data_IF_186262001505
#
_entry.id   IF_186262001505
#
_cell.length_a   1.000
_cell.length_b   1.000
_cell.length_c   1.000
_cell.angle_alpha   90.00
_cell.angle_beta   90.00
_cell.angle_gamma   90.00
#
_symmetry.space_group_name_H-M   'P 1'
#
loop_
_entity.id
_entity.type
_entity.pdbx_description
1 polymer ?
#
# COMPACT_ATOMS: atom_id res chain seq x y z
N UNK A 1 35.96 -10.44 15.47
CA UNK A 1 36.89 -10.22 14.52
C UNK A 1 36.70 -9.15 14.82
N UNK A 2 37.72 -8.36 15.40
CA UNK A 2 38.19 -6.57 15.67
C UNK A 2 39.67 -6.62 16.56
N UNK A 3 40.72 -6.62 15.60
CA UNK A 3 42.06 -6.23 16.18
C UNK A 3 41.94 -5.06 16.01
N UNK A 4 41.39 -3.83 15.36
CA UNK A 4 41.84 -2.96 15.14
C UNK A 4 40.41 -1.61 16.05
N UNK A 5 40.82 -0.77 16.50
CA UNK A 5 39.74 -0.27 17.45
C UNK A 5 38.87 0.81 16.34
N UNK A 6 38.61 0.68 15.04
CA UNK A 6 38.25 1.57 14.44
C UNK A 6 36.72 1.55 14.29
N UNK A 7 36.40 3.03 14.14
CA UNK A 7 34.92 3.05 14.39
C UNK A 7 34.60 2.73 12.97
N UNK A 8 33.35 1.66 13.64
CA UNK A 8 32.48 0.85 12.56
C UNK A 8 31.33 2.05 11.85
N UNK A 9 31.14 1.70 10.58
CA UNK A 9 29.90 2.78 9.86
C UNK A 9 28.92 1.95 10.06
N UNK A 10 27.42 2.38 9.40
CA UNK A 10 26.26 1.67 9.42
C UNK A 10 26.24 0.20 8.17
N UNK A 11 27.31 1.04 7.03
CA UNK A 11 27.51 0.06 6.11
C UNK A 11 28.23 -1.43 6.86
N UNK A 12 29.20 -1.18 7.28
CA UNK A 12 30.32 -2.27 7.72
C UNK A 12 29.43 -3.24 8.85
N UNK A 13 28.57 -2.49 9.46
CA UNK A 13 27.53 -3.15 11.21
C UNK A 13 26.51 -3.59 10.06
N UNK A 14 26.02 -3.25 8.81
CA UNK A 14 25.23 -3.82 7.97
C UNK A 14 25.59 -5.10 7.25
N UNK A 15 26.94 -5.04 6.90
CA UNK A 15 27.97 -6.37 5.60
C UNK A 15 27.73 -7.32 7.24
N UNK A 16 28.11 -6.93 8.30
CA UNK A 16 28.05 -8.10 9.23
C UNK A 16 27.01 -9.05 9.88
N UNK A 17 26.08 -7.92 9.96
CA UNK A 17 24.76 -8.42 10.17
C UNK A 17 24.23 -9.72 8.76
N UNK A 18 24.54 -8.95 7.61
CA UNK A 18 24.26 -10.29 6.43
C UNK A 18 25.26 -11.47 6.67
N UNK A 19 26.16 -11.32 6.86
CA UNK A 19 27.15 -12.66 7.62
C UNK A 19 26.69 -13.53 8.43
N UNK A 20 26.31 -13.01 9.99
CA UNK A 20 25.47 -13.25 10.65
C UNK A 20 24.24 -14.19 10.42
N UNK A 21 23.37 -13.41 9.19
CA UNK A 21 22.32 -14.91 8.60
C UNK A 21 22.88 -16.14 8.47
N UNK A 22 23.92 -16.16 8.18
CA UNK A 22 25.00 -17.94 7.54
C UNK A 22 24.60 -18.57 9.17
N UNK A 23 24.75 -18.34 9.85
CA UNK A 23 24.49 -18.62 11.46
C UNK A 23 23.04 -19.01 11.97
N UNK A 24 22.35 -18.66 11.38
CA UNK A 24 20.67 -18.34 11.12
C UNK A 24 20.12 -17.84 12.87
N UNK A 25 21.26 -17.21 13.04
CA UNK A 25 21.03 -16.51 14.41
C UNK A 25 20.27 -15.12 14.41
N UNK A 26 18.89 -14.86 14.28
CA UNK A 26 17.94 -14.02 14.32
C UNK A 26 18.32 -13.00 15.76
N UNK A 27 18.73 -13.62 16.66
CA UNK A 27 18.96 -12.43 18.23
C UNK A 27 20.10 -11.64 17.48
N UNK A 28 21.20 -12.33 17.20
CA UNK A 28 22.47 -11.65 16.87
C UNK A 28 22.16 -10.51 15.49
N UNK A 29 21.41 -11.29 15.14
CA UNK A 29 21.61 -9.59 14.00
C UNK A 29 20.38 -8.25 14.16
N UNK A 30 19.57 -8.80 15.20
CA UNK A 30 18.80 -8.06 15.87
C UNK A 30 19.60 -7.07 16.63
N UNK A 31 20.11 -7.65 17.53
CA UNK A 31 20.98 -7.00 18.24
C UNK A 31 22.47 -6.36 17.72
N UNK A 32 22.27 -6.29 16.55
CA UNK A 32 23.77 -5.65 15.45
C UNK A 32 22.87 -4.55 15.70
N UNK A 33 21.76 -4.23 15.20
CA UNK A 33 20.75 -3.44 14.97
C UNK A 33 20.54 -2.10 16.11
N UNK A 34 20.32 -2.85 17.62
CA UNK A 34 20.93 -2.26 18.78
C UNK A 34 21.94 -1.40 18.93
N UNK A 35 23.14 -2.24 18.65
CA UNK A 35 24.36 -1.55 18.93
C UNK A 35 24.71 -0.55 18.07
N UNK A 36 24.26 -0.40 16.71
CA UNK A 36 24.69 0.92 15.73
C UNK A 36 23.59 2.00 16.43
N UNK A 37 22.55 1.66 17.19
CA UNK A 37 21.64 3.07 18.08
C UNK A 37 22.41 3.50 19.16
N UNK A 38 22.92 2.29 19.98
CA UNK A 38 23.78 2.13 21.07
C UNK A 38 25.36 3.57 20.54
N UNK A 39 25.92 2.54 19.91
CA UNK A 39 27.03 3.34 19.00
C UNK A 39 26.97 4.77 18.25
N UNK A 40 25.70 5.70 18.69
CA UNK A 40 24.87 7.53 17.72
C UNK A 40 24.63 7.04 16.41
N UNK A 41 24.97 5.30 15.46
CA UNK A 41 24.87 4.63 14.30
C UNK A 41 22.86 5.56 13.91
N UNK A 42 22.79 6.02 13.13
CA UNK A 42 21.57 5.82 12.68
C UNK A 42 20.79 4.57 11.35
N UNK A 43 20.15 3.51 11.93
CA UNK A 43 20.06 2.02 10.93
C UNK A 43 19.26 2.93 9.81
N UNK A 44 19.56 2.22 9.10
CA UNK A 44 18.84 2.02 7.71
C UNK A 44 17.57 0.92 7.48
N UNK A 45 16.71 1.34 6.11
CA UNK A 45 16.23 -0.10 6.06
C UNK A 45 17.02 -1.48 5.50
N UNK A 46 17.81 -1.24 4.74
CA UNK A 46 18.59 -2.42 5.14
C UNK A 46 19.68 -2.58 5.80
N UNK A 47 19.78 -2.14 7.27
CA UNK A 47 20.25 -2.79 8.40
C UNK A 47 19.23 -3.51 9.10
N UNK A 48 18.18 -3.44 8.60
CA UNK A 48 16.77 -4.49 9.53
C UNK A 48 17.00 -5.80 8.26
N UNK A 49 17.40 -5.16 7.09
CA UNK A 49 16.61 -6.43 6.13
C UNK A 49 17.47 -7.83 6.89
N UNK A 50 18.25 -8.08 7.37
CA UNK A 50 18.84 -9.85 8.25
C UNK A 50 18.48 -10.45 8.64
N UNK A 51 17.66 -9.49 10.50
CA UNK A 51 16.66 -9.53 10.65
C UNK A 51 15.25 -9.90 10.73
N UNK A 52 15.06 -9.33 9.19
CA UNK A 52 13.65 -9.77 8.88
C UNK A 52 13.86 -11.26 8.18
N UNK A 53 14.62 -10.77 7.17
CA UNK A 53 15.05 -12.18 6.51
C UNK A 53 15.08 -13.15 7.55
N UNK A 54 16.00 -13.91 8.52
CA UNK A 54 15.95 -14.76 9.54
C UNK A 54 14.66 -14.64 10.06
N UNK A 55 13.97 -14.25 10.68
CA UNK A 55 12.75 -14.17 11.37
C UNK A 55 11.53 -14.74 10.61
N UNK A 56 11.61 -14.03 9.37
CA UNK A 56 10.95 -14.56 8.32
C UNK A 56 11.40 -16.19 7.64
N UNK A 57 12.34 -16.40 7.66
CA UNK A 57 12.25 -17.90 7.14
C UNK A 57 11.98 -18.99 8.51
N UNK A 58 12.52 -18.71 9.67
CA UNK A 58 12.27 -19.45 10.67
C UNK A 58 10.86 -19.45 11.54
N UNK A 59 9.97 -18.50 10.69
CA UNK A 59 8.69 -18.56 11.12
C UNK A 59 8.10 -17.84 12.44
N UNK A 60 9.52 -17.57 13.05
CA UNK A 60 9.15 -15.97 14.17
C UNK A 60 8.34 -15.13 13.81
N UNK A 61 7.00 -15.35 14.19
CA UNK A 61 5.94 -14.22 13.67
C UNK A 61 6.66 -12.91 14.57
N UNK A 62 6.63 -13.23 16.07
CA UNK A 62 6.27 -12.01 17.07
C UNK A 62 7.71 -11.44 16.81
N UNK A 63 9.07 -12.26 16.77
CA UNK A 63 10.10 -11.41 16.57
C UNK A 63 10.30 -10.41 15.17
N UNK A 64 9.48 -11.23 13.86
CA UNK A 64 9.56 -10.38 12.76
C UNK A 64 8.54 -9.30 13.35
N UNK A 65 7.97 -9.14 14.24
CA UNK A 65 7.24 -7.92 14.21
C UNK A 65 7.47 -6.67 15.50
N UNK A 66 8.80 -7.61 15.84
CA UNK A 66 9.46 -6.68 16.93
C UNK A 66 10.46 -5.53 16.16
N UNK A 67 11.08 -6.63 15.07
CA UNK A 67 12.14 -5.57 13.76
C UNK A 67 11.12 -5.02 13.64
N UNK A 68 9.97 -4.88 13.14
CA UNK A 68 8.93 -3.77 12.33
C UNK A 68 8.93 -2.39 13.89
N UNK A 69 8.67 -2.87 14.39
CA UNK A 69 8.66 -1.91 16.08
C UNK A 69 10.03 -0.79 16.09
N UNK A 70 11.08 -1.64 15.98
CA UNK A 70 11.89 -1.64 16.05
C UNK A 70 12.17 -0.19 14.53
N UNK A 71 12.22 -0.46 13.77
CA UNK A 71 12.12 0.25 12.29
C UNK A 71 11.30 1.20 12.83
N UNK A 72 10.00 1.16 12.92
CA UNK A 72 9.03 2.60 13.42
C UNK A 72 9.58 3.40 14.35
N UNK A 73 10.07 2.84 15.28
CA UNK A 73 10.70 3.47 16.18
C UNK A 73 12.01 4.66 15.78
N UNK A 74 12.71 4.27 14.68
CA UNK A 74 13.64 4.79 14.15
C UNK A 74 13.02 5.40 12.35
N UNK A 75 12.00 5.44 12.86
CA UNK A 75 10.64 6.38 11.60
C UNK A 75 11.11 5.87 10.27
N UNK A 76 11.77 4.87 10.03
CA UNK A 76 11.93 3.79 8.65
C UNK A 76 10.85 2.94 8.47
N UNK A 77 10.04 2.78 7.24
CA UNK A 77 8.88 2.48 6.99
C UNK A 77 9.36 1.41 6.01
N UNK A 78 8.56 0.45 6.19
CA UNK A 78 8.78 -0.97 5.42
C UNK A 78 8.18 -0.60 4.17
N UNK A 79 9.04 -1.24 2.97
CA UNK A 79 8.84 -1.59 1.53
C UNK A 79 8.26 -2.44 1.67
N UNK A 80 7.38 -2.53 -0.09
CA UNK A 80 6.45 -3.67 -0.45
C UNK A 80 7.81 -5.42 -0.48
N UNK A 81 8.74 -5.12 -0.06
CA UNK A 81 9.62 -6.33 0.25
C UNK A 81 9.46 -7.24 1.62
N UNK A 82 9.24 -6.15 2.70
CA UNK A 82 9.17 -5.97 3.79
C UNK A 82 7.43 -6.83 4.53
N UNK A 83 7.22 -5.74 3.49
CA UNK A 83 5.87 -6.02 4.01
C UNK A 83 4.90 -7.33 3.18
N UNK A 84 5.79 -8.03 2.05
CA UNK A 84 5.20 -8.81 1.36
C UNK A 84 5.72 -10.32 2.80
N UNK A 85 7.32 -9.83 3.18
CA UNK A 85 7.86 -11.15 4.21
C UNK A 85 6.64 -10.85 5.44
N UNK A 86 6.73 -9.83 5.82
CA UNK A 86 5.60 -10.14 6.78
C UNK A 86 4.47 -10.45 7.28
N UNK A 87 3.92 -10.41 5.69
CA UNK A 87 2.17 -10.93 4.73
C UNK A 87 2.30 -12.45 5.06
N UNK A 88 3.47 -12.77 4.35
CA UNK A 88 3.16 -14.45 3.86
C UNK A 88 3.32 -15.21 5.33
N UNK A 89 4.86 -14.52 6.31
CA UNK A 89 4.54 -15.13 7.70
C UNK A 89 3.64 -15.19 8.43
N UNK A 90 2.78 -13.78 8.11
CA UNK A 90 1.58 -13.93 8.87
C UNK A 90 0.02 -14.69 8.49
N UNK A 91 0.58 -14.94 7.09
CA UNK A 91 -0.78 -15.87 6.81
C UNK A 91 -0.62 -17.32 6.99
N UNK A 92 0.82 -17.42 7.01
CA UNK A 92 0.99 -19.27 7.13
C UNK A 92 0.85 -19.87 8.23
N UNK A 93 1.27 -18.48 9.91
CA UNK A 93 1.01 -18.83 10.91
C UNK A 93 -0.68 -18.83 11.59
N UNK A 94 -1.42 -18.08 10.65
CA UNK A 94 -2.89 -17.67 10.86
C UNK A 94 -3.18 -16.25 11.77
N UNK A 95 -2.19 -15.30 11.89
CA UNK A 95 -2.29 -14.09 12.43
C UNK A 95 -3.27 -13.67 11.93
N UNK A 96 -4.68 -13.48 11.72
CA UNK A 96 -5.77 -12.59 11.15
C UNK A 96 -5.38 -10.76 11.60
N UNK A 97 -5.33 -10.67 12.55
CA UNK A 97 -5.48 -9.22 12.99
C UNK A 97 -4.06 -8.86 12.14
N UNK A 98 -2.71 -9.51 12.55
CA UNK A 98 -1.26 -8.53 11.31
C UNK A 98 -1.50 -8.54 10.34
N UNK A 99 -2.74 -9.83 9.64
CA UNK A 99 -2.52 -9.44 8.07
C UNK A 99 -3.74 -8.07 8.33
N UNK A 100 -4.98 -7.77 8.57
CA UNK A 100 -5.54 -7.18 8.33
C UNK A 100 -4.58 -5.41 8.61
N UNK A 101 -3.50 -5.07 9.17
CA UNK A 101 -2.30 -4.46 9.60
C UNK A 101 -1.72 -4.31 8.37
N UNK A 102 -1.26 -5.57 8.14
CA UNK A 102 -0.40 -5.50 6.92
C UNK A 102 -0.88 -4.94 5.55
N UNK A 103 -2.22 -5.17 5.59
CA UNK A 103 -2.77 -5.33 4.29
C UNK A 103 -2.86 -3.34 4.17
N UNK A 104 -3.56 -3.01 5.24
CA UNK A 104 -3.71 -1.15 5.31
C UNK A 104 -1.98 -1.03 5.04
N UNK A 105 -1.36 -1.26 5.42
CA UNK A 105 0.17 -0.90 5.36
C UNK A 105 0.63 -0.66 3.46
N UNK A 106 0.29 -1.95 3.14
CA UNK A 106 0.31 -2.35 1.85
C UNK A 106 -0.67 -1.19 1.03
N UNK A 107 -1.90 -0.48 1.33
CA UNK A 107 -2.75 -0.39 0.73
C UNK A 107 -2.33 1.66 0.64
N UNK A 108 -1.72 1.81 1.98
CA UNK A 108 -1.33 3.27 2.05
C UNK A 108 0.47 3.30 1.49
N UNK A 109 1.34 2.14 1.52
CA UNK A 109 2.70 2.85 1.08
C UNK A 109 2.78 2.08 -0.21
N UNK A 110 2.18 1.27 -0.81
CA UNK A 110 2.18 0.32 -2.17
C UNK A 110 1.48 0.96 -3.22
N UNK A 111 1.29 1.79 -4.13
CA UNK A 111 0.80 2.40 -5.52
C UNK A 111 0.31 1.15 -6.03
N UNK A 112 1.46 0.40 -6.29
CA UNK A 112 1.80 -0.72 -7.85
C UNK A 112 2.20 -2.02 -6.53
N UNK A 113 1.20 -2.82 -6.56
CA UNK A 113 1.39 -4.07 -6.16
C UNK A 113 2.22 -5.07 -6.90
N UNK A 114 3.51 -6.32 -6.71
CA UNK A 114 4.02 -6.78 -7.63
C UNK A 114 2.84 -8.53 -7.39
N UNK A 115 3.21 -9.04 -8.49
CA UNK A 115 2.39 -10.19 -8.05
C UNK A 115 2.76 -11.10 -7.30
N UNK A 116 3.96 -11.34 -6.95
CA UNK A 116 4.66 -12.22 -5.67
C UNK A 116 3.17 -11.60 -4.61
N UNK A 117 3.44 -10.88 -4.02
CA UNK A 117 2.18 -10.18 -2.86
C UNK A 117 0.95 -10.08 -3.66
N UNK A 118 0.47 -10.31 -4.71
CA UNK A 118 -1.16 -10.16 -4.61
C UNK A 118 -0.97 -11.65 -4.14
N UNK A 119 -0.22 -12.77 -5.09
CA UNK A 119 -0.84 -14.43 -5.08
C UNK A 119 -0.72 -14.40 -3.78
N UNK A 120 0.70 -14.06 -2.31
CA UNK A 120 -0.18 -14.41 -0.60
C UNK A 120 -1.23 -13.90 -0.55
N UNK A 121 -2.06 -12.38 -1.17
CA UNK A 121 -3.11 -12.25 -0.82
C UNK A 121 -4.01 -13.29 -1.41
N UNK A 122 -4.35 -13.73 -2.36
CA UNK A 122 -5.32 -14.07 -2.55
C UNK A 122 -5.24 -15.65 -2.36
N UNK A 123 -4.11 -16.84 -1.82
CA UNK A 123 -3.89 -17.45 -1.12
C UNK A 123 -4.56 -17.41 0.32
N UNK A 124 -4.25 -15.78 1.15
CA UNK A 124 -4.79 -15.62 2.46
C UNK A 124 -6.50 -15.49 2.27
N UNK A 125 -7.03 -15.04 1.01
CA UNK A 125 -8.82 -15.28 1.35
C UNK A 125 -8.80 -16.57 0.78
N UNK A 126 -8.38 -17.48 0.13
CA UNK A 126 -8.77 -18.87 -0.34
C UNK A 126 -8.55 -19.42 0.60
N UNK A 127 -7.55 -19.39 1.94
CA UNK A 127 -7.10 -20.13 3.10
C UNK A 127 -9.11 -20.18 3.98
N UNK A 128 -8.99 -21.32 4.61
CA UNK A 128 -9.97 -21.69 5.69
C UNK A 128 -9.75 -21.00 7.13
N UNK A 129 -8.66 -20.77 7.20
CA UNK A 129 -8.06 -19.00 8.45
C UNK A 129 -9.24 -18.13 8.32
N UNK A 130 -9.46 -17.38 6.85
CA UNK A 130 -9.95 -15.74 6.95
C UNK A 130 -11.89 -15.89 7.34
N UNK A 131 -12.35 -16.99 6.43
CA UNK A 131 -13.12 -17.36 7.03
C UNK A 131 -14.09 -17.69 8.23
N UNK A 132 -13.12 -17.69 8.88
CA UNK A 132 -13.45 -17.53 10.63
C UNK A 132 -13.02 -16.49 11.24
N UNK A 133 -12.54 -15.14 10.63
CA UNK A 133 -11.99 -13.95 11.69
C UNK A 133 -13.53 -13.51 11.65
N UNK A 134 -14.60 -12.89 11.32
CA UNK A 134 -15.05 -11.77 11.05
C UNK A 134 -16.10 -12.36 12.30
N UNK A 135 -16.91 -10.87 12.83
CA UNK A 135 -17.72 -10.80 14.13
C UNK A 135 -19.78 -11.11 13.26
N UNK A 136 -19.90 -11.75 13.81
CA UNK A 136 -21.41 -12.12 13.29
C UNK A 136 -22.59 -10.73 12.90
N UNK A 137 -21.77 -10.04 13.50
CA UNK A 137 -23.11 -8.69 13.76
C UNK A 137 -22.29 -7.66 14.00
N UNK A 138 -21.81 -6.90 13.07
CA UNK A 138 -21.53 -5.18 13.11
C UNK A 138 -22.67 -4.35 13.09
N UNK A 139 -22.35 -3.41 13.73
CA UNK A 139 -23.45 -1.71 13.69
C UNK A 139 -22.79 -1.13 12.73
N UNK A 140 -23.87 -1.17 11.46
CA UNK A 140 -23.32 -0.49 9.97
C UNK A 140 -23.48 0.89 10.46
N UNK A 141 -24.02 1.65 11.27
CA UNK A 141 -23.47 2.74 11.41
C UNK A 141 -22.49 3.58 12.66
N UNK A 142 -21.89 2.19 12.46
CA UNK A 142 -20.70 2.42 13.65
C UNK A 142 -19.38 2.44 12.11
N UNK A 143 -19.45 1.32 11.31
CA UNK A 143 -18.88 1.28 10.08
C UNK A 143 -18.57 2.60 9.37
N UNK A 144 -19.99 3.26 9.13
CA UNK A 144 -20.16 4.42 8.11
C UNK A 144 -19.78 5.61 8.47
N UNK A 145 -19.53 5.42 10.10
CA UNK A 145 -18.84 6.71 11.31
C UNK A 145 -17.47 6.35 10.79
N UNK A 146 -17.21 5.62 11.21
CA UNK A 146 -15.01 5.10 10.84
C UNK A 146 -15.00 5.57 9.29
N UNK A 147 -15.88 5.22 8.80
CA UNK A 147 -15.26 5.52 7.03
C UNK A 147 -15.09 6.96 7.02
N UNK A 148 -16.62 7.82 7.75
CA UNK A 148 -16.61 9.20 7.73
C UNK A 148 -15.16 9.58 8.06
N UNK A 149 -14.75 9.18 9.42
CA UNK A 149 -14.31 9.88 10.18
C UNK A 149 -12.73 9.16 9.61
N UNK A 150 -12.40 8.12 8.36
CA UNK A 150 -11.33 7.57 8.13
C UNK A 150 -11.25 8.14 6.98
N UNK A 151 -11.55 9.08 6.27
CA UNK A 151 -11.54 9.82 4.70
C UNK A 151 -11.09 9.21 3.43
N UNK A 152 -11.09 7.73 4.06
CA UNK A 152 -10.34 6.95 2.39
C UNK A 152 -11.06 5.56 2.40
N UNK A 153 -12.52 5.47 3.00
CA UNK A 153 -13.36 4.18 2.39
C UNK A 153 -12.91 3.06 3.48
N UNK A 154 -12.36 3.31 4.23
CA UNK A 154 -12.04 1.81 5.40
C UNK A 154 -12.37 2.57 6.90
N UNK A 155 -12.55 1.53 7.78
CA UNK A 155 -13.12 1.68 9.19
C UNK A 155 -11.80 0.84 9.84
N UNK A 156 -10.80 0.23 10.11
CA UNK A 156 -9.66 0.30 10.94
C UNK A 156 -9.65 -0.73 11.72
N UNK A 157 -10.93 -1.60 11.66
CA UNK A 157 -11.54 -1.77 13.03
C UNK A 157 -11.54 -4.06 13.23
N UNK A 158 -11.42 -4.59 11.99
CA UNK A 158 -11.43 -5.63 11.85
C UNK A 158 -12.04 -6.75 10.84
N UNK A 159 -12.01 -7.49 10.72
CA UNK A 159 -12.25 -8.36 9.67
C UNK A 159 -13.61 -8.53 9.68
N UNK A 160 -14.43 -8.01 8.52
CA UNK A 160 -16.11 -8.17 8.93
C UNK A 160 -16.85 -9.53 8.21
N UNK A 161 -17.51 -9.98 8.85
CA UNK A 161 -18.29 -10.92 8.95
C UNK A 161 -17.83 -12.26 8.46
N UNK A 162 -17.89 -13.58 8.71
CA UNK A 162 -17.86 -14.74 8.51
C UNK A 162 -18.46 -15.51 7.43
N UNK A 163 -17.38 -16.27 6.76
CA UNK A 163 -18.00 -17.08 5.44
C UNK A 163 -16.92 -17.78 4.57
N UNK A 164 -16.91 -17.85 3.50
CA UNK A 164 -16.05 -18.18 2.66
C UNK A 164 -15.64 -16.65 1.34
N UNK A 165 -15.02 -16.27 1.08
CA UNK A 165 -14.50 -15.52 -0.07
C UNK A 165 -14.79 -15.36 -1.64
N UNK A 166 -15.20 -15.32 -1.85
CA UNK A 166 -15.58 -15.87 -3.42
C UNK A 166 -14.47 -14.36 -3.83
N UNK A 167 -13.25 -14.84 -5.23
CA UNK A 167 -12.39 -13.85 -5.35
C UNK A 167 -12.25 -14.03 -6.98
N UNK A 168 -11.90 -13.20 -7.32
CA UNK A 168 -11.78 -13.42 -8.92
C UNK A 168 -11.13 -12.13 -9.41
N UNK A 169 -10.08 -12.71 -10.68
CA UNK A 169 -9.28 -11.26 -11.10
C UNK A 169 -10.61 -10.55 -11.88
N UNK A 170 -9.58 -9.32 -12.04
CA UNK A 170 -10.54 -8.84 -13.18
C UNK A 170 -9.84 -7.28 -13.61
N UNK A 171 -10.61 -6.67 -14.62
CA UNK A 171 -10.10 -5.61 -15.36
C UNK A 171 -11.56 -4.15 -14.53
N UNK A 172 -10.73 -2.89 -14.09
CA UNK A 172 -11.24 -2.32 -14.15
C UNK A 172 -11.72 -0.79 -15.31
N UNK A 173 -12.88 -0.60 -15.32
CA UNK A 173 -13.66 0.21 -16.63
C UNK A 173 -13.12 1.73 -16.46
N UNK A 174 -12.93 2.30 -17.50
CA UNK A 174 -13.25 3.59 -17.64
C UNK A 174 -13.61 4.52 -16.59
N UNK A 175 -14.74 3.90 -16.59
CA UNK A 175 -15.61 4.34 -15.47
C UNK A 175 -15.63 4.00 -14.08
N UNK A 176 -14.50 3.51 -13.38
CA UNK A 176 -13.97 3.25 -12.41
C UNK A 176 -14.80 2.13 -11.87
N UNK A 177 -15.96 1.41 -12.37
CA UNK A 177 -16.38 0.39 -12.21
C UNK A 177 -15.61 -0.99 -12.63
N UNK A 178 -16.01 -2.07 -11.41
CA UNK A 178 -15.48 -2.96 -10.95
C UNK A 178 -16.38 -4.13 -12.38
N UNK A 179 -15.04 -4.70 -13.19
CA UNK A 179 -16.10 -5.83 -14.40
C UNK A 179 -16.89 -7.05 -13.97
N UNK A 180 -16.86 -7.34 -12.50
CA UNK A 180 -17.09 -8.85 -12.06
C UNK A 180 -18.16 -8.45 -10.81
N UNK A 181 -18.57 -7.24 -10.39
CA UNK A 181 -18.83 -6.89 -9.11
C UNK A 181 -19.93 -5.32 -9.45
N UNK A 182 -19.24 -5.39 -10.43
CA UNK A 182 -20.04 -3.40 -10.76
C UNK A 182 -19.68 -1.98 -9.90
N UNK A 183 -19.14 -2.96 -8.70
CA UNK A 183 -18.96 -1.54 -7.51
C UNK A 183 -17.40 -0.42 -8.00
N UNK A 184 -17.82 0.89 -7.82
CA UNK A 184 -17.48 1.74 -8.33
C UNK A 184 -15.96 2.10 -6.88
N UNK A 185 -15.52 2.40 -7.78
CA UNK A 185 -13.91 2.64 -7.03
C UNK A 185 -14.04 4.16 -6.50
N UNK A 186 -13.61 4.40 -5.14
CA UNK A 186 -13.93 5.20 -4.64
C UNK A 186 -12.29 6.09 -5.30
N UNK A 187 -12.36 7.70 -5.56
CA UNK A 187 -11.50 8.82 -5.80
C UNK A 187 -11.13 9.29 -4.70
N UNK A 188 -9.35 8.78 -4.54
CA UNK A 188 -8.78 9.27 -3.44
C UNK A 188 -8.26 11.05 -3.88
N UNK A 189 -8.98 11.95 -2.47
CA UNK A 189 -8.35 13.23 -2.99
C UNK A 189 -6.71 13.68 -2.24
N UNK A 190 -6.13 13.57 -2.89
CA UNK A 190 -4.52 14.14 -2.71
C UNK A 190 -4.50 15.66 -2.01
N UNK A 191 -4.67 16.14 -0.73
CA UNK A 191 -4.23 17.29 -0.39
C UNK A 191 -2.90 18.09 -0.61
N UNK A 192 -3.52 19.14 -1.57
CA UNK A 192 -1.87 19.93 -1.95
C UNK A 192 -1.49 20.79 -0.91
N UNK A 193 -1.20 20.29 0.08
CA UNK A 193 -0.70 21.38 1.37
C UNK A 193 0.50 22.65 0.77
N UNK A 194 0.46 22.71 -0.33
CA UNK A 194 1.47 23.59 -1.36
C UNK A 194 0.69 24.71 -1.79
N UNK A 195 -0.12 24.51 -2.71
CA UNK A 195 -0.99 25.48 -3.38
C UNK A 195 -1.63 26.35 -2.54
N UNK A 196 -2.12 26.89 -1.58
CA UNK A 196 -2.58 27.72 -1.22
C UNK A 196 -2.18 28.57 -1.09
N UNK A 197 -1.00 29.10 -1.32
CA UNK A 197 -0.34 30.58 -1.06
C UNK A 197 -0.41 31.25 -3.06
N UNK A 198 -0.60 30.38 -3.86
CA UNK A 198 -0.88 31.22 -4.90
C UNK A 198 -2.39 31.02 -5.49
N UNK A 199 -2.37 32.07 -6.70
CA UNK A 199 -3.81 32.19 -7.27
C UNK A 199 -4.49 30.58 -7.81
N UNK A 200 -5.59 30.35 -7.77
CA UNK A 200 -6.41 29.21 -8.20
C UNK A 200 -6.29 28.98 -9.59
N UNK A 201 -5.19 27.99 -10.15
CA UNK A 201 -5.20 27.88 -11.74
C UNK A 201 -6.22 26.72 -11.87
N UNK A 202 -6.83 26.38 -12.90
CA UNK A 202 -7.52 25.72 -13.33
C UNK A 202 -6.38 24.08 -13.94
N UNK A 203 -5.33 24.35 -14.44
CA UNK A 203 -4.52 23.79 -14.74
C UNK A 203 -2.97 23.95 -14.59
N UNK A 204 -2.10 23.74 -14.42
CA UNK A 204 -0.18 23.39 -14.18
C UNK A 204 -0.01 22.83 -16.14
N UNK A 205 0.73 23.34 -16.59
CA UNK A 205 1.44 22.82 -17.99
C UNK A 205 3.09 22.97 -17.19
N UNK A 206 3.39 21.53 -17.74
CA UNK A 206 4.80 21.54 -17.93
C UNK A 206 5.54 22.00 -19.26
N UNK A 207 5.77 23.32 -19.39
CA UNK A 207 6.07 23.64 -20.75
C UNK A 207 7.17 22.65 -21.40
N UNK A 208 7.99 22.75 -20.81
CA UNK A 208 9.60 21.96 -20.98
C UNK A 208 8.94 20.01 -21.24
N UNK A 209 8.19 19.57 -20.99
CA UNK A 209 7.80 18.25 -21.51
C UNK A 209 6.73 18.38 -22.60
N UNK A 210 6.05 19.21 -22.47
CA UNK A 210 5.32 20.15 -23.84
C UNK A 210 6.33 19.83 -25.27
N UNK A 211 7.13 20.66 -25.35
CA UNK A 211 8.20 21.24 -26.38
C UNK A 211 9.32 20.19 -26.49
N UNK A 212 9.03 19.04 -25.68
CA UNK A 212 9.73 18.04 -26.14
C UNK A 212 9.60 16.71 -25.89
N UNK A 213 8.38 16.38 -26.08
CA UNK A 213 8.13 15.07 -25.81
C UNK A 213 7.79 14.53 -27.34
N UNK A 214 8.46 13.26 -27.97
CA UNK A 214 8.73 13.34 -28.93
C UNK A 214 9.16 14.13 -30.27
N UNK A 215 9.86 14.54 -29.56
CA UNK A 215 10.89 15.82 -30.55
C UNK A 215 12.37 15.73 -30.20
N UNK A 216 12.85 15.59 -31.39
CA UNK A 216 14.29 15.94 -31.26
C UNK A 216 15.22 16.83 -30.45
N UNK A 217 14.43 18.04 -30.51
CA UNK A 217 15.00 19.15 -30.08
C UNK A 217 14.19 20.14 -29.30
N UNK A 218 14.13 21.36 -28.46
CA UNK A 218 13.08 22.05 -28.14
C UNK A 218 12.52 22.65 -28.85
N UNK A 219 10.96 22.52 -28.83
CA UNK A 219 10.39 23.27 -29.78
C UNK A 219 9.35 24.67 -29.04
N UNK A 220 9.88 26.21 -29.10
CA UNK A 220 9.45 26.46 -27.96
C UNK A 220 8.14 27.43 -28.54
N UNK A 221 7.28 26.59 -29.68
CA UNK A 221 6.20 27.94 -30.58
C UNK A 221 5.16 27.45 -29.66
N UNK A 222 4.37 28.92 -29.74
CA UNK A 222 2.99 29.38 -29.05
C UNK A 222 2.03 28.81 -29.59
N UNK A 223 2.23 28.35 -30.78
CA UNK A 223 0.79 28.14 -31.47
C UNK A 223 0.13 26.24 -31.56
N UNK A 224 1.70 25.61 -31.39
CA UNK A 224 1.23 23.94 -31.10
C UNK A 224 1.28 23.71 -29.87
N UNK A 225 1.26 24.56 -28.98
CA UNK A 225 1.15 24.34 -27.25
C UNK A 225 -0.56 24.70 -27.55
N UNK A 226 -1.15 25.60 -28.09
CA UNK A 226 -2.55 25.69 -28.36
C UNK A 226 -3.41 24.74 -29.23
N UNK A 227 -2.81 24.16 -30.08
CA UNK A 227 -3.21 23.39 -30.98
C UNK A 227 -3.09 21.61 -30.23
N UNK A 228 -1.75 21.37 -29.39
CA UNK A 228 -1.74 20.42 -28.96
C UNK A 228 -2.61 20.27 -27.05
N UNK A 229 -3.11 21.27 -27.28
CA UNK A 229 -3.76 21.47 -26.04
C UNK A 229 -5.36 21.66 -26.50
N UNK A 230 -5.68 22.10 -27.36
CA UNK A 230 -7.29 22.05 -28.52
C UNK A 230 -7.54 20.30 -28.76
N UNK A 231 -6.50 19.56 -29.23
CA UNK A 231 -7.00 18.24 -29.34
C UNK A 231 -6.81 17.34 -28.08
N UNK A 232 -6.40 17.80 -26.61
CA UNK A 232 -6.24 17.17 -25.47
C UNK A 232 -7.49 18.26 -24.29
N UNK A 233 -7.97 18.71 -25.07
CA UNK A 233 -9.02 19.37 -24.08
C UNK A 233 -10.34 18.56 -24.84
N UNK A 234 -10.22 18.32 -25.65
CA UNK A 234 -11.73 17.58 -26.48
C UNK A 234 -10.88 16.06 -25.25
N UNK A 235 -10.23 15.60 -25.56
CA UNK A 235 -9.98 14.30 -25.03
C UNK A 235 -10.01 14.38 -23.16
N UNK A 236 -10.18 15.54 -22.41
CA UNK A 236 -10.12 16.31 -21.38
C UNK A 236 -11.45 16.36 -20.67
N UNK A 237 -12.01 17.10 -22.10
CA UNK A 237 -13.64 17.41 -21.77
C UNK A 237 -14.22 16.30 -21.93
N UNK A 238 -13.98 15.33 -22.46
CA UNK A 238 -14.69 13.97 -22.84
C UNK A 238 -14.58 13.18 -21.27
N UNK A 239 -13.86 13.30 -21.03
CA UNK A 239 -13.06 12.46 -19.12
C UNK A 239 -14.11 13.19 -18.59
N UNK A 240 -14.22 14.95 -18.50
CA UNK A 240 -15.04 15.49 -17.41
C UNK A 240 -16.13 15.55 -17.57
N UNK A 241 -16.88 15.28 -19.01
CA UNK A 241 -18.43 15.32 -19.44
C UNK A 241 -18.53 13.90 -18.61
N UNK A 242 -17.74 12.57 -18.49
CA UNK A 242 -17.94 11.21 -18.13
C UNK A 242 -18.09 11.29 -16.19
N UNK A 243 -17.36 12.48 -16.17
CA UNK A 243 -17.90 12.37 -14.92
C UNK A 243 -18.65 13.56 -14.13
N UNK A 244 -19.45 14.51 -14.81
CA UNK A 244 -20.17 15.55 -14.55
C UNK A 244 -21.95 14.71 -15.30
N UNK A 245 -22.02 13.77 -16.18
CA UNK A 245 -23.09 12.73 -16.00
C UNK A 245 -23.24 11.74 -15.08
N UNK A 246 -22.08 11.50 -14.18
CA UNK A 246 -22.21 10.48 -13.12
C UNK A 246 -22.68 11.00 -12.19
N UNK A 247 -23.50 12.71 -11.69
CA UNK A 247 -23.69 13.62 -11.03
C UNK A 247 -24.63 13.15 -10.56
N UNK A 248 -25.79 12.91 -11.38
CA UNK A 248 -27.39 11.94 -11.10
C UNK A 248 -28.01 11.35 -11.27
N UNK A 249 -27.49 10.20 -10.70
CA UNK A 249 -28.69 9.14 -10.10
C UNK A 249 -28.61 8.79 -8.48
N UNK A 250 -30.08 9.39 -7.97
CA UNK A 250 -30.20 9.08 -6.70
C UNK A 250 -30.43 7.83 -6.04
N UNK A 251 -30.28 7.93 -4.64
CA UNK A 251 -30.16 7.20 -3.48
C UNK A 251 -31.17 5.69 -3.79
N UNK A 252 -31.35 4.82 -4.64
CA UNK A 252 -32.17 3.92 -4.15
C UNK A 252 -31.26 2.50 -3.66
N UNK A 253 -31.86 2.08 -3.00
CA UNK A 253 -32.04 0.01 -2.96
C UNK A 253 -30.69 -0.37 -2.21
N UNK A 254 -30.22 -0.17 -0.90
CA UNK A 254 -29.48 -1.57 0.19
C UNK A 254 -30.39 -2.41 -0.20
N UNK A 255 -30.24 -3.76 -0.84
CA UNK A 255 -30.69 -5.20 -0.99
C UNK A 255 -29.41 -5.83 -0.67
N UNK A 256 -29.52 -7.47 -0.16
CA UNK A 256 -28.56 -7.74 0.68
C UNK A 256 -27.84 -8.76 -0.53
N UNK A 257 -26.47 -8.55 -0.17
CA UNK A 257 -25.58 -10.05 -0.96
C UNK A 257 -24.77 -9.51 -1.81
N UNK A 258 -23.73 -8.51 -1.51
CA UNK A 258 -22.86 -7.99 -2.25
C UNK A 258 -21.45 -8.57 -2.62
N UNK A 259 -20.77 -8.89 -3.56
CA UNK A 259 -19.44 -9.52 -3.89
C UNK A 259 -18.42 -8.28 -3.72
N UNK A 260 -17.15 -9.09 -3.64
CA UNK A 260 -15.72 -8.14 -3.63
C UNK A 260 -14.63 -8.13 -4.75
N UNK A 261 -14.29 -7.34 -5.39
CA UNK A 261 -13.60 -6.99 -6.42
C UNK A 261 -12.33 -6.42 -5.97
N UNK A 262 -10.64 -6.96 -6.09
CA UNK A 262 -9.64 -6.39 -6.49
C UNK A 262 -9.27 -5.82 -8.06
N UNK A 263 -8.24 -4.68 -8.46
CA UNK A 263 -7.02 -4.02 -8.30
C UNK A 263 -6.54 -3.46 -7.57
N UNK A 264 -5.88 -4.01 -6.26
CA UNK A 264 -5.21 -3.19 -5.38
C UNK A 264 -5.63 -2.87 -3.95
N UNK A 265 -6.97 -3.57 -4.09
CA UNK A 265 -7.87 -4.18 -2.73
C UNK A 265 -8.92 -3.01 -2.52
N UNK A 266 -10.70 -3.93 -2.23
CA UNK A 266 -11.59 -3.50 -2.00
C UNK A 266 -12.37 -4.10 -0.69
N UNK A 267 -12.60 -4.05 0.56
CA UNK A 267 -13.34 -4.48 1.20
C UNK A 267 -15.05 -3.87 1.45
N UNK A 268 -15.81 -4.41 2.37
CA UNK A 268 -15.98 -5.44 2.97
C UNK A 268 -17.33 -6.26 1.66
N UNK A 269 -18.19 -7.47 1.63
CA UNK A 269 -18.50 -8.21 2.77
C UNK A 269 -18.02 -9.82 2.51
N UNK A 270 -17.98 -10.73 3.80
CA UNK A 270 -18.06 -12.20 3.95
C UNK A 270 -19.32 -12.16 4.23
N UNK A 271 -20.33 -12.88 3.95
CA UNK A 271 -21.95 -12.74 4.08
C UNK A 271 -22.48 -12.22 4.82
#
# INVERSE_FOLDING_TARGET
MCLDNIPMNETTLTAEGRMAISISDGHMTFDMVKKMTQSGINPKLRSYSPALSVFYNTGDVDKAFDVEKGMLEHSIHAQEPELEALLKVSTETGKGDNVCYLLHKVKTSVRKMSPSTADIIVKWFESKATSRLGKQTMDQRFIKKAIENGGEGWHRQAWLDKGRWNISYTAIGADALCKCCEEKLALIDLDPKWLDYYRRFETMVDTANVSLFSQRRFMPSKDEVRHSFSHRREALLSFLDLSSKSSSTTASNISSGRPVVIPGFCLPKAL
#
